data_IF_386524128263
#
_entry.id   IF_386524128263
#
_cell.length_a   1.000
_cell.length_b   1.000
_cell.length_c   1.000
_cell.angle_alpha   90.00
_cell.angle_beta   90.00
_cell.angle_gamma   90.00
#
_symmetry.space_group_name_H-M   'P 1'
#
loop_
_entity.id
_entity.type
_entity.pdbx_description
1 polymer ?
#
# COMPACT_ATOMS: atom_id res chain seq x y z
N UNK A 1 -42.54 38.03 -20.79
CA UNK A 1 -41.50 37.19 -21.50
C UNK A 1 -40.95 36.98 -20.23
N UNK A 2 -41.14 37.21 -19.13
CA UNK A 2 -40.00 36.78 -17.75
C UNK A 2 -40.78 35.39 -16.87
N UNK A 3 -41.54 35.10 -17.87
CA UNK A 3 -41.60 33.90 -16.52
C UNK A 3 -41.36 32.36 -16.97
N UNK A 4 -40.63 32.48 -18.37
CA UNK A 4 -39.47 31.32 -18.53
C UNK A 4 -38.43 31.03 -18.42
N UNK A 5 -37.92 32.31 -17.69
CA UNK A 5 -36.21 32.61 -17.15
C UNK A 5 -36.34 31.89 -15.67
N UNK A 6 -37.59 31.82 -14.99
CA UNK A 6 -37.54 31.27 -13.54
C UNK A 6 -37.43 29.74 -13.51
N UNK A 7 -38.30 28.79 -14.80
CA UNK A 7 -38.44 27.60 -14.89
C UNK A 7 -36.71 27.12 -15.12
N UNK A 8 -36.15 27.76 -16.23
CA UNK A 8 -34.79 27.08 -16.34
C UNK A 8 -33.29 27.64 -15.56
N UNK A 9 -34.21 28.07 -14.53
CA UNK A 9 -32.99 28.78 -13.55
C UNK A 9 -32.89 27.50 -12.01
N UNK A 10 -34.20 27.27 -12.21
CA UNK A 10 -34.10 25.76 -11.08
C UNK A 10 -33.98 23.92 -11.37
N UNK A 11 -33.92 23.74 -12.92
CA UNK A 11 -33.85 23.05 -13.89
C UNK A 11 -31.93 23.09 -13.82
N UNK A 12 -31.24 24.27 -13.97
CA UNK A 12 -29.82 24.32 -13.90
C UNK A 12 -29.34 23.83 -12.71
N UNK A 13 -29.74 24.42 -11.16
CA UNK A 13 -29.53 23.77 -9.93
C UNK A 13 -29.76 22.51 -9.83
N UNK A 14 -30.64 21.59 -9.94
CA UNK A 14 -31.19 20.24 -10.18
C UNK A 14 -30.12 19.43 -10.30
N UNK A 15 -29.61 19.71 -11.58
CA UNK A 15 -28.51 19.19 -12.54
C UNK A 15 -27.01 19.30 -11.53
N UNK A 16 -26.38 20.71 -11.02
CA UNK A 16 -25.44 20.62 -9.98
C UNK A 16 -25.07 19.92 -9.30
N UNK A 17 -26.54 19.60 -8.23
CA UNK A 17 -26.46 18.90 -6.80
C UNK A 17 -26.57 17.36 -7.19
N UNK A 18 -27.02 17.00 -8.71
CA UNK A 18 -26.43 15.54 -8.66
C UNK A 18 -25.05 14.89 -9.76
N UNK A 19 -24.83 15.85 -9.86
CA UNK A 19 -23.25 15.93 -10.01
C UNK A 19 -22.11 15.86 -9.27
N UNK A 20 -22.57 16.56 -7.79
CA UNK A 20 -21.76 16.47 -6.83
C UNK A 20 -21.78 14.90 -5.54
N UNK A 21 -23.09 13.83 -6.17
CA UNK A 21 -22.54 12.86 -5.51
C UNK A 21 -22.37 11.56 -6.18
N UNK A 22 -21.27 12.01 -7.05
CA UNK A 22 -20.36 10.72 -7.49
C UNK A 22 -19.35 10.59 -6.66
N UNK A 23 -19.83 10.25 -5.22
CA UNK A 23 -18.95 9.35 -4.38
C UNK A 23 -18.07 8.51 -5.34
N UNK A 24 -17.06 8.55 -4.30
CA UNK A 24 -15.86 7.73 -4.87
C UNK A 24 -16.20 6.16 -5.10
N UNK A 25 -16.72 5.38 -6.17
CA UNK A 25 -17.01 4.32 -6.20
C UNK A 25 -15.61 3.30 -6.47
N UNK A 26 -15.67 3.16 -4.86
CA UNK A 26 -14.71 2.35 -4.43
C UNK A 26 -15.05 0.90 -5.05
N UNK A 27 -14.08 0.40 -6.21
CA UNK A 27 -13.95 -0.64 -7.17
C UNK A 27 -14.37 -1.68 -6.01
N UNK A 28 -15.65 -2.41 -6.32
CA UNK A 28 -15.70 -3.87 -5.70
C UNK A 28 -14.46 -4.89 -5.40
N UNK A 29 -13.70 -4.56 -5.87
CA UNK A 29 -12.36 -5.65 -5.88
C UNK A 29 -11.67 -6.06 -4.32
N UNK A 30 -11.34 -7.41 -4.64
CA UNK A 30 -10.35 -7.63 -3.38
C UNK A 30 -9.31 -6.23 -2.99
N UNK A 31 -9.57 -5.69 -1.57
CA UNK A 31 -8.44 -4.86 -1.31
C UNK A 31 -7.41 -5.08 -0.94
N UNK A 32 -6.32 -4.37 -1.50
CA UNK A 32 -5.11 -5.02 -1.21
C UNK A 32 -4.29 -5.11 0.05
N UNK A 33 -3.71 -6.16 0.60
CA UNK A 33 -2.81 -6.35 1.70
C UNK A 33 -2.72 -4.92 2.25
N UNK A 34 -3.53 -4.98 3.66
CA UNK A 34 -3.34 -3.85 4.73
C UNK A 34 -2.26 -3.66 5.25
N UNK A 35 -1.81 -2.44 5.67
CA UNK A 35 -0.44 -2.11 6.24
C UNK A 35 -0.27 -2.98 7.31
N UNK A 36 0.93 -3.60 7.57
CA UNK A 36 1.33 -4.28 9.31
C UNK A 36 1.92 -3.75 10.17
N UNK A 37 2.03 -2.44 9.70
CA UNK A 37 2.60 -1.99 11.02
C UNK A 37 2.59 -0.06 10.27
N UNK A 38 3.82 0.65 10.52
CA UNK A 38 3.96 2.30 10.35
C UNK A 38 4.45 1.79 8.70
N UNK A 39 4.63 0.92 7.78
CA UNK A 39 5.09 1.07 6.52
C UNK A 39 3.67 0.35 5.99
N UNK A 40 3.72 -0.27 4.61
CA UNK A 40 3.18 -0.84 3.84
C UNK A 40 2.40 -2.32 4.77
N UNK A 41 2.01 -3.70 3.24
CA UNK A 41 1.97 -4.75 3.73
C UNK A 41 3.15 -5.34 3.76
N UNK A 42 3.24 -6.66 4.61
CA UNK A 42 3.88 -7.25 4.40
C UNK A 42 3.67 -9.09 3.33
N UNK A 43 4.23 -8.57 2.22
CA UNK A 43 4.17 -9.98 1.15
C UNK A 43 5.15 -10.89 1.70
N UNK A 44 4.64 -11.89 1.16
CA UNK A 44 5.87 -13.18 1.21
C UNK A 44 5.59 -13.70 0.18
N UNK A 45 6.94 -13.86 -0.50
CA UNK A 45 7.47 -14.32 -1.47
C UNK A 45 6.72 -13.26 -2.65
N UNK A 46 7.53 -12.59 -2.74
CA UNK A 46 6.90 -11.45 -3.82
C UNK A 46 6.97 -11.68 -5.34
N UNK A 47 7.77 -11.93 -5.64
CA UNK A 47 8.37 -13.24 -7.05
C UNK A 47 7.86 -14.51 -7.29
N UNK A 48 7.02 -15.07 -6.34
CA UNK A 48 7.24 -16.66 -6.54
C UNK A 48 8.22 -17.55 -6.66
N UNK A 49 9.44 -17.03 -6.46
CA UNK A 49 10.66 -18.08 -6.33
C UNK A 49 11.43 -18.10 -5.77
N UNK A 50 10.98 -17.43 -4.63
CA UNK A 50 11.99 -17.42 -3.37
C UNK A 50 10.77 -17.56 -1.74
N UNK A 51 10.22 -18.99 -1.57
CA UNK A 51 9.55 -18.74 -0.42
C UNK A 51 9.86 -18.68 1.16
N UNK A 52 11.25 -18.39 1.05
CA UNK A 52 11.78 -18.19 2.36
C UNK A 52 11.82 -16.89 2.77
N UNK A 53 11.69 -15.77 1.37
CA UNK A 53 11.45 -14.07 1.63
C UNK A 53 10.24 -13.57 1.87
N UNK A 54 10.17 -12.58 2.48
CA UNK A 54 9.30 -11.50 2.41
C UNK A 54 9.62 -10.30 2.11
N UNK A 55 9.00 -9.38 1.54
CA UNK A 55 8.69 -7.75 1.68
C UNK A 55 7.83 -6.87 2.27
N UNK A 56 8.90 -5.94 2.95
CA UNK A 56 7.75 -4.70 3.64
C UNK A 56 7.99 -3.68 2.80
N UNK A 57 6.21 -3.73 2.01
CA UNK A 57 6.11 -2.36 1.08
C UNK A 57 6.62 -0.89 2.34
N UNK A 58 6.82 0.29 0.96
CA UNK A 58 7.32 1.43 1.62
C UNK A 58 5.72 1.99 1.72
N UNK A 59 4.66 1.54 0.72
CA UNK A 59 3.71 2.21 0.82
C UNK A 59 3.61 4.19 0.88
N UNK A 60 4.60 4.13 -0.28
CA UNK A 60 5.03 5.88 -0.50
C UNK A 60 5.54 7.00 0.65
N UNK A 61 6.19 5.34 1.61
CA UNK A 61 7.02 6.52 2.49
C UNK A 61 8.27 6.44 2.42
N UNK A 62 9.43 7.29 2.83
CA UNK A 62 10.50 7.69 2.47
C UNK A 62 11.47 7.47 3.55
N UNK A 63 12.27 5.93 3.69
CA UNK A 63 12.83 5.65 4.83
C UNK A 63 14.28 5.22 4.36
N UNK A 64 15.00 6.03 4.99
CA UNK A 64 17.03 5.55 4.96
C UNK A 64 17.47 4.99 6.05
N UNK A 65 18.49 4.45 6.15
CA UNK A 65 19.25 3.76 7.05
C UNK A 65 18.44 2.65 7.69
N UNK A 66 18.24 1.80 6.82
CA UNK A 66 17.27 0.93 7.04
C UNK A 66 17.96 -0.66 7.87
N UNK A 67 17.71 -1.51 8.96
CA UNK A 67 18.39 -2.35 9.03
C UNK A 67 17.31 -3.41 9.44
N UNK A 68 17.59 -4.52 8.75
CA UNK A 68 16.68 -6.23 9.42
C UNK A 68 16.95 -7.13 10.12
N UNK A 69 16.53 -7.29 10.94
CA UNK A 69 16.79 -8.35 12.03
C UNK A 69 16.13 -9.58 12.02
N UNK A 70 16.22 -11.03 11.33
CA UNK A 70 15.74 -11.79 11.62
C UNK A 70 16.02 -12.51 12.58
N UNK A 71 14.75 -12.97 13.65
CA UNK A 71 15.55 -14.06 14.63
C UNK A 71 15.32 -15.55 14.69
N UNK A 72 16.80 -16.23 15.17
CA UNK A 72 16.90 -17.18 14.92
C UNK A 72 15.60 -18.12 15.80
N UNK A 73 15.31 -19.39 15.10
CA UNK A 73 14.00 -20.28 15.60
C UNK A 73 15.02 -20.79 16.93
N UNK A 74 14.12 -21.04 18.24
CA UNK A 74 14.67 -21.66 19.34
C UNK A 74 15.87 -21.52 19.95
N UNK A 75 16.21 -21.92 21.24
CA UNK A 75 17.96 -21.63 21.98
C UNK A 75 18.82 -21.47 21.13
N UNK A 76 19.02 -22.44 19.86
CA UNK A 76 20.62 -22.62 18.95
C UNK A 76 19.84 -21.64 17.12
N UNK A 77 19.14 -21.32 17.46
CA UNK A 77 18.80 -20.22 16.15
C UNK A 77 19.33 -19.03 16.18
N UNK A 78 20.42 -19.22 14.78
CA UNK A 78 21.03 -17.91 14.28
C UNK A 78 20.61 -17.21 13.75
N UNK A 79 20.81 -16.00 14.63
CA UNK A 79 19.91 -14.50 14.06
C UNK A 79 20.64 -14.07 13.12
N UNK A 80 19.69 -13.40 11.81
CA UNK A 80 20.50 -12.79 10.43
C UNK A 80 19.91 -11.35 10.85
N UNK A 81 21.11 -10.62 10.62
CA UNK A 81 21.05 -9.31 10.79
C UNK A 81 21.95 -8.50 9.33
N UNK A 82 21.39 -7.26 8.65
CA UNK A 82 21.99 -6.84 7.59
C UNK A 82 21.20 -5.54 7.88
N UNK A 83 21.69 -4.58 6.84
CA UNK A 83 21.38 -3.64 6.31
C UNK A 83 21.50 -3.57 4.78
N UNK A 84 19.92 -2.67 4.26
CA UNK A 84 19.60 -2.55 3.56
C UNK A 84 19.85 -0.96 2.47
N UNK A 85 20.55 -0.85 1.26
CA UNK A 85 20.72 -0.24 0.38
C UNK A 85 19.61 1.00 0.36
N UNK A 86 19.72 2.23 -0.10
CA UNK A 86 18.68 2.73 -1.24
C UNK A 86 18.14 2.54 -2.35
N UNK A 87 19.47 1.52 -3.39
CA UNK A 87 19.05 0.94 -4.37
C UNK A 87 18.31 -0.24 -4.39
N UNK A 88 18.45 -0.77 -3.39
CA UNK A 88 17.50 -2.01 -2.68
C UNK A 88 15.91 -1.69 -2.81
N UNK A 89 15.65 -0.49 -1.95
CA UNK A 89 14.46 -0.02 -1.26
C UNK A 89 13.59 0.37 -2.60
N UNK A 90 14.60 0.95 -3.44
CA UNK A 90 14.04 1.74 -4.65
C UNK A 90 13.81 0.39 -5.98
N UNK A 91 14.33 -0.65 -6.03
CA UNK A 91 14.33 -1.60 -6.15
C UNK A 91 13.39 -2.91 -6.52
N UNK A 92 13.06 -2.60 -5.07
CA UNK A 92 12.07 -3.82 -4.73
C UNK A 92 10.99 -2.84 -4.05
N UNK A 93 10.82 -1.23 -4.39
CA UNK A 93 9.78 -1.10 -3.53
C UNK A 93 9.53 -0.78 -2.23
N UNK A 94 10.40 -1.72 -1.44
CA UNK A 94 10.24 -2.25 -0.43
C UNK A 94 11.57 -2.65 0.75
N UNK A 95 10.98 -2.85 1.51
CA UNK A 95 12.24 -3.73 2.77
C UNK A 95 13.03 -5.11 1.99
N UNK A 96 13.36 -5.39 1.96
CA UNK A 96 13.57 -7.23 1.48
C UNK A 96 13.84 -7.78 2.86
N UNK A 97 13.11 -8.83 3.06
CA UNK A 97 13.20 -9.68 3.94
C UNK A 97 13.58 -11.23 3.80
N UNK A 98 15.31 -11.39 4.18
CA UNK A 98 15.52 -12.82 4.08
C UNK A 98 16.42 -13.25 4.78
N UNK A 99 15.92 -15.29 5.26
CA UNK A 99 16.53 -15.64 6.25
C UNK A 99 15.37 -16.59 7.18
N UNK A 100 14.23 -16.08 6.19
CA UNK A 100 12.59 -16.88 7.09
C UNK A 100 12.86 -18.41 7.20
N UNK A 101 12.37 -18.83 8.41
CA UNK A 101 12.23 -20.47 8.39
C UNK A 101 10.85 -20.94 8.32
N UNK A 102 11.17 -22.64 7.66
CA UNK A 102 9.86 -22.92 8.10
C UNK A 102 9.45 -23.86 9.25
#
# INVERSE_FOLDING_TARGET
MFTQYRKTLLAGTLALTFGFAAGNSFAAGFQPAQPAGKLGAIVVDPYGNAPLTALVELDSHVISDVKVTVHGKGEKGVPITYTVGKESLATYDGVPIFGLYR
#
